data_IF_925486932342
#
_entry.id   IF_925486932342
#
_cell.length_a   1.000
_cell.length_b   1.000
_cell.length_c   1.000
_cell.angle_alpha   90.00
_cell.angle_beta   90.00
_cell.angle_gamma   90.00
#
_symmetry.space_group_name_H-M   'P 1'
#
loop_
_entity.id
_entity.type
_entity.pdbx_description
1 polymer ?
#
# COMPACT_ATOMS: atom_id res chain seq x y z
N UNK A 1 4.35 16.80 -8.66
CA UNK A 1 4.47 17.08 -6.70
C UNK A 1 4.96 15.79 -6.01
N UNK A 2 5.71 15.91 -4.70
CA UNK A 2 5.57 15.39 -4.01
C UNK A 2 4.30 15.19 -3.34
N UNK A 3 3.39 13.81 -3.09
CA UNK A 3 2.58 13.57 -2.01
C UNK A 3 2.78 12.54 -1.06
N UNK A 4 4.30 12.54 -0.41
CA UNK A 4 4.66 12.55 0.75
C UNK A 4 6.30 13.17 0.82
N UNK A 5 7.07 13.66 1.35
CA UNK A 5 7.92 14.21 1.77
C UNK A 5 8.35 13.80 3.09
N UNK A 6 9.22 13.05 3.59
CA UNK A 6 10.18 12.56 4.92
C UNK A 6 11.62 13.45 4.73
N UNK A 7 11.71 13.83 6.35
CA UNK A 7 12.97 14.97 6.43
C UNK A 7 13.56 14.58 7.71
N UNK A 8 14.38 13.59 7.80
CA UNK A 8 15.24 13.43 9.17
C UNK A 8 14.62 12.85 10.08
N UNK A 9 13.95 11.84 9.39
CA UNK A 9 13.01 10.68 10.07
C UNK A 9 13.85 9.87 11.31
N UNK A 10 13.18 9.79 12.55
CA UNK A 10 14.03 8.79 13.17
C UNK A 10 12.68 8.13 14.06
N UNK A 11 12.80 6.93 14.64
CA UNK A 11 11.77 7.03 15.15
C UNK A 11 12.74 5.26 16.02
N UNK A 12 12.13 5.14 17.40
CA UNK A 12 12.59 3.97 18.26
C UNK A 12 11.36 3.74 18.78
N UNK A 13 11.16 2.30 19.00
CA UNK A 13 9.91 1.26 20.21
C UNK A 13 10.59 1.75 21.32
N UNK A 14 9.66 1.70 22.18
CA UNK A 14 9.96 1.95 23.64
C UNK A 14 11.13 0.77 23.97
N UNK A 15 12.46 1.31 24.66
CA UNK A 15 12.75 0.28 25.21
C UNK A 15 13.49 -0.81 23.90
N UNK A 16 13.45 -0.25 22.77
CA UNK A 16 14.44 -1.26 21.67
C UNK A 16 15.46 0.06 21.09
N UNK A 17 16.46 -0.33 20.87
CA UNK A 17 17.47 0.65 19.93
C UNK A 17 16.51 1.56 18.43
N UNK A 18 17.10 2.38 18.05
CA UNK A 18 16.61 2.96 17.03
C UNK A 18 16.26 2.17 15.70
N UNK A 19 14.86 2.51 15.17
CA UNK A 19 14.04 1.10 14.10
C UNK A 19 14.53 1.70 13.07
N UNK A 20 14.16 3.27 12.89
CA UNK A 20 14.60 4.34 11.79
C UNK A 20 15.87 4.98 11.99
N UNK A 21 16.30 5.30 11.17
CA UNK A 21 17.19 6.49 11.42
C UNK A 21 17.68 7.11 10.13
N UNK A 22 17.22 8.74 10.33
CA UNK A 22 17.28 9.77 9.41
C UNK A 22 16.86 9.62 8.08
N UNK A 23 15.91 8.94 7.95
CA UNK A 23 15.09 8.54 6.38
C UNK A 23 14.54 10.12 5.78
N UNK A 24 15.31 10.07 4.84
CA UNK A 24 15.11 11.15 4.09
C UNK A 24 14.68 10.80 2.10
N UNK A 25 13.42 10.60 2.58
CA UNK A 25 12.71 10.07 0.82
C UNK A 25 11.41 11.07 0.57
N UNK A 26 11.28 10.97 -0.94
CA UNK A 26 10.29 11.66 -1.50
C UNK A 26 9.09 10.62 -2.59
N UNK A 27 8.00 10.57 -2.15
CA UNK A 27 7.20 9.65 -3.24
C UNK A 27 6.53 10.67 -4.35
N UNK A 28 6.45 10.61 -5.50
CA UNK A 28 6.53 11.78 -5.76
C UNK A 28 4.88 11.26 -7.02
N UNK A 29 4.16 12.54 -7.31
CA UNK A 29 2.87 12.07 -7.74
C UNK A 29 2.79 11.26 -9.18
N UNK A 30 1.64 9.91 -9.24
CA UNK A 30 1.38 9.43 -10.85
C UNK A 30 2.73 8.51 -10.66
N UNK A 31 3.54 8.00 -9.47
CA UNK A 31 4.65 7.56 -9.64
C UNK A 31 4.13 6.02 -8.92
N UNK A 32 4.87 4.80 -9.15
CA UNK A 32 4.61 3.65 -8.61
C UNK A 32 6.25 3.44 -7.65
N UNK A 33 6.15 3.83 -6.78
CA UNK A 33 7.35 3.29 -5.65
C UNK A 33 7.61 2.27 -5.56
N UNK A 34 8.29 1.54 -4.78
CA UNK A 34 8.30 -0.17 -4.33
C UNK A 34 9.82 0.42 -3.24
N UNK A 35 9.56 0.01 -2.19
CA UNK A 35 9.46 -0.04 -0.41
C UNK A 35 10.55 -1.38 -0.65
N UNK A 36 11.96 -2.07 -0.63
CA UNK A 36 12.38 -3.01 -0.48
C UNK A 36 13.56 -2.71 0.28
N UNK A 37 13.77 -4.73 1.01
CA UNK A 37 14.60 -4.82 1.81
C UNK A 37 14.32 -6.10 2.34
N UNK A 38 15.24 -6.36 3.18
CA UNK A 38 15.22 -7.75 4.37
C UNK A 38 14.13 -8.14 5.43
N UNK A 39 13.74 -9.07 5.54
CA UNK A 39 12.70 -8.58 6.57
C UNK A 39 13.08 -8.44 7.86
N UNK A 40 12.78 -7.61 8.74
CA UNK A 40 12.95 -7.01 10.01
C UNK A 40 13.84 -5.54 9.51
N UNK A 41 13.91 -5.27 8.46
CA UNK A 41 14.60 -3.61 8.22
C UNK A 41 13.77 -2.81 8.49
N UNK A 42 12.47 -2.80 9.37
CA UNK A 42 11.77 -2.17 9.41
C UNK A 42 10.88 -0.71 8.26
N UNK A 43 10.66 -1.59 7.00
CA UNK A 43 9.70 -1.21 5.93
C UNK A 43 8.37 -1.05 6.38
N UNK A 44 7.43 -1.46 6.86
CA UNK A 44 6.42 -1.78 7.39
C UNK A 44 6.41 -0.44 8.85
N UNK A 45 7.62 -0.61 9.71
CA UNK A 45 7.55 0.86 10.41
C UNK A 45 7.36 2.21 10.07
N UNK A 46 8.19 2.13 8.82
CA UNK A 46 7.92 3.17 7.97
C UNK A 46 7.01 3.74 7.41
N UNK A 47 6.01 2.48 7.15
CA UNK A 47 5.01 2.73 6.47
C UNK A 47 3.86 3.08 7.62
N UNK A 48 3.76 2.72 8.73
CA UNK A 48 3.11 3.32 10.37
C UNK A 48 3.24 4.37 10.91
N UNK A 49 4.72 4.77 10.33
CA UNK A 49 5.20 6.51 10.87
C UNK A 49 4.42 7.13 9.94
N UNK A 50 4.32 6.43 8.30
CA UNK A 50 3.13 7.76 7.48
C UNK A 50 2.48 7.87 7.85
N UNK A 51 1.75 6.85 8.13
CA UNK A 51 0.19 6.80 8.22
C UNK A 51 -0.04 7.08 9.31
N UNK A 52 0.67 7.68 10.75
CA UNK A 52 0.53 8.44 11.81
C UNK A 52 0.14 7.06 12.68
N UNK A 53 0.45 5.98 12.46
CA UNK A 53 -0.27 4.86 13.47
C UNK A 53 0.81 4.89 14.61
N UNK A 54 2.41 5.12 13.96
CA UNK A 54 3.61 5.65 14.90
C UNK A 54 3.33 6.89 14.91
N UNK A 55 3.55 7.02 16.50
CA UNK A 55 3.65 8.80 17.18
C UNK A 55 5.08 8.64 17.99
N UNK A 56 5.49 9.48 18.06
CA UNK A 56 7.10 10.14 19.06
C UNK A 56 7.78 10.19 17.96
N UNK A 57 8.32 10.08 16.81
CA UNK A 57 9.04 10.17 15.84
C UNK A 57 9.93 11.38 16.40
N UNK A 58 10.98 11.88 15.78
CA UNK A 58 11.61 12.71 15.29
C UNK A 58 11.70 12.94 13.62
N UNK A 59 11.73 14.23 13.36
CA UNK A 59 11.86 15.25 11.88
C UNK A 59 10.67 15.38 11.12
N UNK A 60 10.46 15.21 10.43
CA UNK A 60 9.36 15.66 9.50
C UNK A 60 8.66 14.83 8.47
N UNK A 61 7.46 14.50 8.27
CA UNK A 61 6.57 14.66 7.54
C UNK A 61 5.41 15.14 7.24
N UNK A 62 5.53 15.43 5.21
CA UNK A 62 4.57 16.15 5.30
C UNK A 62 4.34 15.06 4.25
N UNK A 63 2.14 15.27 4.05
CA UNK A 63 1.76 14.20 3.53
C UNK A 63 0.42 14.59 2.87
N UNK A 64 0.25 13.85 1.87
CA UNK A 64 -1.26 14.19 1.65
C UNK A 64 -2.51 13.45 2.80
N UNK A 65 -3.73 14.10 2.77
CA UNK A 65 -4.66 13.63 4.24
C UNK A 65 -5.31 12.01 3.73
N UNK A 66 -5.48 12.10 2.44
CA UNK A 66 -6.19 10.56 1.89
C UNK A 66 -5.43 10.07 1.49
N UNK A 67 -4.96 8.68 2.20
CA UNK A 67 -4.15 7.74 2.08
C UNK A 67 -5.28 6.62 2.06
N UNK A 68 -5.18 5.99 0.78
CA UNK A 68 -6.13 4.18 0.90
C UNK A 68 -4.65 3.72 1.57
N UNK A 69 -5.11 2.70 2.30
CA UNK A 69 -4.19 1.84 3.08
C UNK A 69 -4.77 0.14 3.02
N UNK A 70 -4.11 -0.19 2.47
CA UNK A 70 -3.73 -1.80 2.88
C UNK A 70 -2.60 -2.53 3.58
N UNK A 71 -3.11 -3.09 4.83
CA UNK A 71 -1.89 -3.41 5.78
C UNK A 71 -1.65 -4.70 5.17
N UNK A 72 -0.10 -5.15 5.88
CA UNK A 72 -0.21 -6.83 5.46
C UNK A 72 -1.25 -7.38 6.23
N UNK A 73 -1.56 -8.89 5.12
CA UNK A 73 -2.43 -9.69 5.72
C UNK A 73 -2.32 -10.70 6.71
N UNK A 74 -3.23 -10.17 7.90
CA UNK A 74 -3.75 -10.51 9.26
C UNK A 74 -4.33 -12.03 9.33
N UNK A 75 -4.66 -13.24 9.92
CA UNK A 75 -5.24 -14.69 9.69
C UNK A 75 -6.96 -13.96 10.17
N UNK A 76 -6.75 -12.80 10.95
CA UNK A 76 -8.29 -12.47 11.53
C UNK A 76 -9.52 -11.89 10.60
N UNK A 77 -8.73 -11.42 9.58
CA UNK A 77 -8.96 -10.81 8.18
C UNK A 77 -9.75 -12.01 7.53
N UNK A 78 -8.92 -13.00 7.81
CA UNK A 78 -9.62 -14.41 6.23
C UNK A 78 -10.90 -15.08 6.64
N UNK A 79 -11.39 -14.50 7.95
CA UNK A 79 -12.69 -15.05 8.44
C UNK A 79 -14.07 -13.84 8.42
N UNK A 80 -13.67 -12.68 7.85
CA UNK A 80 -14.54 -11.49 8.25
C UNK A 80 -16.14 -11.96 7.52
N UNK A 81 -16.65 -12.61 8.90
CA UNK A 81 -18.55 -12.71 7.67
C UNK A 81 -19.13 -10.96 6.69
N UNK A 82 -19.00 -10.77 5.77
CA UNK A 82 -19.38 -9.27 5.63
C UNK A 82 -19.35 -9.87 4.03
N UNK A 83 -19.93 -9.00 2.96
CA UNK A 83 -20.24 -9.55 1.99
C UNK A 83 -18.81 -8.52 0.80
N UNK A 84 -18.42 -8.97 -0.28
CA UNK A 84 -17.66 -7.87 -0.96
C UNK A 84 -17.90 -6.47 -1.25
N UNK A 85 -19.50 -6.22 -1.21
CA UNK A 85 -19.91 -5.09 -1.29
C UNK A 85 -19.77 -3.83 -0.30
N UNK A 86 -19.91 -4.91 0.76
CA UNK A 86 -20.00 -4.24 2.44
C UNK A 86 -18.28 -3.82 2.97
N UNK A 87 -17.41 -4.34 2.05
CA UNK A 87 -16.07 -4.53 2.70
C UNK A 87 -15.48 -3.31 1.86
N UNK A 88 -15.73 -3.38 0.41
CA UNK A 88 -15.28 -2.29 -0.68
C UNK A 88 -15.85 -0.43 -0.29
N UNK A 89 -17.28 -0.91 0.11
CA UNK A 89 -17.90 0.09 0.19
C UNK A 89 -17.29 0.84 1.93
N UNK A 90 -16.89 -0.13 3.10
CA UNK A 90 -16.47 0.73 3.90
C UNK A 90 -15.16 1.18 3.54
N UNK A 91 -14.15 1.14 2.85
CA UNK A 91 -13.06 1.92 1.88
C UNK A 91 -13.62 3.38 1.78
N UNK A 92 -14.56 3.76 1.58
CA UNK A 92 -15.01 4.84 1.19
C UNK A 92 -15.52 6.29 2.37
N UNK A 93 -16.10 5.41 3.99
CA UNK A 93 -16.05 6.49 5.06
C UNK A 93 -14.54 6.80 5.52
N UNK A 94 -13.53 6.83 4.80
CA UNK A 94 -12.43 7.87 4.76
C UNK A 94 -12.91 9.14 4.11
N UNK A 95 -13.09 9.37 3.51
CA UNK A 95 -13.67 9.99 2.72
C UNK A 95 -14.99 11.12 3.30
N UNK A 96 -14.99 10.75 4.18
CA UNK A 96 -16.22 11.53 5.13
C UNK A 96 -16.64 11.04 6.56
N UNK A 97 -15.60 10.75 7.47
CA UNK A 97 -15.38 10.11 8.51
C UNK A 97 -16.56 10.94 9.79
N UNK A 98 -17.40 11.98 9.07
CA UNK A 98 -18.11 12.17 10.01
C UNK A 98 -19.73 11.78 9.64
N UNK A 99 -19.93 10.94 8.29
CA UNK A 99 -21.01 10.50 7.77
C UNK A 99 -21.47 9.22 8.84
N UNK A 100 -22.60 9.14 9.09
CA UNK A 100 -22.95 7.82 9.34
C UNK A 100 -24.04 6.99 8.19
N UNK A 101 -24.12 7.78 7.35
CA UNK A 101 -24.58 6.86 6.16
C UNK A 101 -23.41 7.15 4.72
N UNK A 102 -23.34 6.22 4.45
CA UNK A 102 -22.82 5.98 3.11
C UNK A 102 -23.61 6.82 1.48
N UNK A 103 -23.33 7.71 0.98
CA UNK A 103 -24.10 8.25 0.23
C UNK A 103 -24.03 7.48 -1.28
N UNK A 104 -24.67 8.12 -2.24
CA UNK A 104 -25.06 7.62 -3.73
C UNK A 104 -23.40 7.52 -3.88
N UNK A 105 -22.63 8.73 -4.22
CA UNK A 105 -21.28 8.80 -4.83
C UNK A 105 -20.67 7.79 -4.58
N UNK A 106 -20.75 7.24 -2.97
CA UNK A 106 -19.92 6.07 -2.24
C UNK A 106 -20.17 4.81 -3.30
N UNK A 107 -21.65 4.76 -2.92
CA UNK A 107 -21.65 3.47 -3.50
C UNK A 107 -21.66 3.28 -5.05
N UNK A 108 -21.91 4.77 -5.83
CA UNK A 108 -20.97 4.33 -7.56
C UNK A 108 -19.30 4.32 -7.10
N UNK A 109 -19.00 4.68 -6.23
CA UNK A 109 -17.33 4.74 -6.68
C UNK A 109 -16.83 3.47 -6.22
N UNK A 110 -17.82 2.55 -5.22
CA UNK A 110 -17.33 1.39 -4.94
C UNK A 110 -17.57 0.18 -6.22
N UNK A 111 -18.76 0.09 -6.84
CA UNK A 111 -19.20 -0.37 -8.08
C UNK A 111 -18.31 -0.27 -9.29
N UNK A 112 -17.67 1.13 -9.39
CA UNK A 112 -17.21 1.22 -10.57
C UNK A 112 -15.72 0.95 -10.14
N UNK A 113 -15.02 0.96 -9.17
CA UNK A 113 -13.54 0.16 -8.53
C UNK A 113 -13.64 -1.35 -8.80
N UNK A 114 -14.87 -2.26 -8.08
CA UNK A 114 -15.06 -3.53 -8.24
C UNK A 114 -14.96 -4.04 -9.57
N UNK A 115 -15.78 -3.14 -10.49
CA UNK A 115 -15.81 -3.60 -12.13
C UNK A 115 -14.37 -3.64 -12.89
N UNK A 116 -13.67 -2.84 -12.46
CA UNK A 116 -12.23 -2.91 -12.74
C UNK A 116 -11.73 -4.00 -12.27
N UNK A 117 -11.77 -4.42 -11.11
CA UNK A 117 -10.73 -5.40 -10.39
C UNK A 117 -11.23 -6.47 -10.91
N UNK A 118 -12.50 -6.40 -11.76
CA UNK A 118 -12.97 -7.97 -12.23
C UNK A 118 -13.69 -8.84 -10.77
N UNK A 119 -14.14 -8.06 -9.70
CA UNK A 119 -15.16 -8.51 -8.44
C UNK A 119 -16.48 -8.09 -8.03
N UNK A 120 -16.91 -7.15 -9.30
CA UNK A 120 -18.24 -7.23 -9.10
C UNK A 120 -19.31 -7.95 -9.31
N UNK A 121 -19.24 -9.18 -10.23
CA UNK A 121 -20.27 -10.00 -10.69
C UNK A 121 -20.55 -11.09 -9.12
N UNK A 122 -18.90 -11.05 -8.20
CA UNK A 122 -19.64 -11.81 -7.39
C UNK A 122 -19.53 -11.13 -5.50
N UNK A 123 -19.69 -10.05 -6.14
CA UNK A 123 -19.70 -8.76 -4.82
C UNK A 123 -20.69 -9.19 -3.87
N UNK A 124 -21.83 -9.89 -4.08
CA UNK A 124 -22.65 -10.53 -2.96
C UNK A 124 -22.30 -11.55 -2.38
N UNK A 125 -21.11 -12.19 -2.65
CA UNK A 125 -20.37 -13.52 -2.03
C UNK A 125 -19.72 -13.36 -0.13
N UNK A 126 -19.99 -14.10 0.28
CA UNK A 126 -19.28 -13.49 1.74
C UNK A 126 -17.79 -13.64 0.98
N UNK A 127 -17.00 -12.81 1.97
CA UNK A 127 -15.61 -12.58 2.29
C UNK A 127 -14.72 -13.77 2.59
N UNK A 128 -15.01 -14.20 3.19
CA UNK A 128 -14.62 -16.07 3.80
C UNK A 128 -14.57 -16.87 2.67
N UNK A 129 -15.38 -16.86 1.84
CA UNK A 129 -15.75 -18.28 1.16
C UNK A 129 -14.72 -18.26 -0.25
N UNK A 130 -14.20 -16.71 -0.26
CA UNK A 130 -13.08 -16.48 -1.27
C UNK A 130 -12.02 -16.77 -1.51
N UNK A 131 -11.38 -17.19 -2.84
CA UNK A 131 -9.98 -17.73 -2.45
C UNK A 131 -8.76 -16.56 -2.10
N UNK A 132 -7.60 -16.69 -2.20
CA UNK A 132 -6.78 -16.07 -1.12
C UNK A 132 -6.05 -14.86 -2.26
N UNK A 133 -6.42 -14.79 -3.72
CA UNK A 133 -6.07 -13.68 -4.88
C UNK A 133 -7.67 -13.03 -4.91
N UNK A 134 -8.42 -13.60 -5.28
CA UNK A 134 -9.65 -12.89 -4.85
C UNK A 134 -9.89 -11.74 -3.72
N UNK A 135 -10.00 -12.10 -2.23
CA UNK A 135 -9.45 -11.92 -1.23
C UNK A 135 -8.69 -10.46 -1.52
N UNK A 136 -7.40 -10.71 -1.79
CA UNK A 136 -6.85 -9.59 -1.97
C UNK A 136 -6.94 -8.32 -2.98
N UNK A 137 -8.01 -8.53 -4.25
CA UNK A 137 -8.31 -7.92 -5.07
C UNK A 137 -9.43 -6.71 -4.13
N UNK A 138 -10.18 -7.67 -3.27
CA UNK A 138 -11.30 -7.27 -2.73
C UNK A 138 -10.21 -6.05 -1.28
N UNK A 139 -9.48 -6.46 -1.04
CA UNK A 139 -8.58 -5.07 -0.20
C UNK A 139 -8.28 -3.92 -0.87
N UNK A 140 -7.73 -5.10 -1.90
CA UNK A 140 -6.73 -3.56 -2.80
C UNK A 140 -8.28 -2.60 -3.12
N UNK A 141 -9.17 -3.48 -3.43
CA UNK A 141 -10.14 -2.50 -4.20
C UNK A 141 -11.14 -0.94 -2.76
N UNK A 142 -11.21 -2.11 -1.47
CA UNK A 142 -11.61 -0.75 -0.51
C UNK A 142 -10.34 -0.11 -0.36
N UNK A 143 -9.34 -0.34 -0.43
CA UNK A 143 -8.26 0.85 -0.11
C UNK A 143 -7.68 2.07 -1.54
N UNK A 144 -8.46 1.64 -2.44
CA UNK A 144 -8.98 2.59 -3.92
C UNK A 144 -9.95 3.54 -3.54
N UNK A 145 -11.36 2.73 -2.97
CA UNK A 145 -12.11 3.76 -2.17
C UNK A 145 -11.95 5.20 -1.06
N UNK A 146 -11.18 4.58 -0.97
CA UNK A 146 -10.52 5.34 0.29
C UNK A 146 -9.65 6.35 -0.05
N UNK A 147 -9.16 6.72 -1.43
CA UNK A 147 -8.40 7.73 -1.94
C UNK A 147 -8.69 8.02 -3.02
N UNK A 148 -7.96 9.33 -3.90
CA UNK A 148 -7.96 10.16 -5.29
C UNK A 148 -6.70 9.78 -5.61
N UNK A 149 -5.83 9.79 -4.78
CA UNK A 149 -4.17 10.11 -5.50
C UNK A 149 -2.97 9.14 -5.01
N UNK A 150 -3.07 8.43 -3.59
CA UNK A 150 -2.29 7.53 -2.88
C UNK A 150 -2.83 6.30 -2.38
N UNK A 151 -2.08 5.31 -3.17
CA UNK A 151 -2.98 4.29 -2.12
C UNK A 151 -1.21 3.31 -1.71
N UNK A 152 -1.46 3.14 0.09
CA UNK A 152 -0.01 2.61 0.15
C UNK A 152 -0.20 1.09 0.48
N UNK A 153 0.49 0.02 0.08
CA UNK A 153 0.05 -1.24 -0.12
C UNK A 153 1.60 -1.96 1.07
N UNK A 154 1.62 -2.70 1.93
CA UNK A 154 2.16 -3.70 3.12
C UNK A 154 2.54 -4.94 2.94
N UNK A 155 3.00 -5.43 1.95
CA UNK A 155 3.70 -6.55 1.23
C UNK A 155 1.79 -7.74 0.54
N UNK A 156 0.90 -6.71 -0.78
CA UNK A 156 0.04 -6.92 -0.98
C UNK A 156 0.08 -8.42 -1.50
N UNK A 157 1.43 -9.06 -1.77
CA UNK A 157 1.57 -10.45 -2.99
C UNK A 157 2.27 -11.42 -1.76
N UNK A 158 2.04 -10.86 -0.68
CA UNK A 158 2.72 -11.98 0.33
C UNK A 158 1.94 -13.30 0.03
N UNK A 159 2.29 -14.94 -0.10
CA UNK A 159 1.64 -16.08 0.41
C UNK A 159 0.42 -16.40 -0.94
N UNK A 160 0.66 -15.30 -2.15
CA UNK A 160 -0.12 -15.98 -3.30
C UNK A 160 0.88 -16.33 -4.06
N UNK A 161 -0.21 -17.30 -5.36
CA UNK A 161 0.80 -17.62 -6.43
C UNK A 161 1.23 -16.89 -7.13
N UNK A 162 2.38 -16.69 -8.12
CA UNK A 162 3.09 -16.29 -9.00
C UNK A 162 2.73 -15.62 -9.68
N UNK A 163 1.45 -16.09 -10.70
CA UNK A 163 0.47 -15.89 -11.61
C UNK A 163 -0.56 -15.05 -10.84
N UNK A 164 -1.26 -15.00 -9.47
CA UNK A 164 -1.93 -13.89 -8.60
C UNK A 164 -1.21 -12.63 -8.46
N UNK A 165 0.15 -12.90 -8.23
CA UNK A 165 1.30 -12.12 -8.29
C UNK A 165 1.18 -10.83 -9.05
N UNK A 166 1.66 -11.66 -10.29
CA UNK A 166 1.71 -10.84 -11.41
C UNK A 166 0.55 -10.53 -11.69
N UNK A 167 -0.74 -10.85 -11.86
CA UNK A 167 -2.04 -9.69 -11.90
C UNK A 167 -2.22 -8.88 -11.11
N UNK A 168 -1.95 -8.68 -9.66
CA UNK A 168 -2.09 -7.33 -8.65
C UNK A 168 -0.60 -6.42 -9.60
N UNK A 169 0.19 -6.70 -9.63
CA UNK A 169 1.17 -5.76 -10.57
C UNK A 169 0.74 -5.01 -11.66
N UNK A 170 -0.04 -5.66 -12.33
CA UNK A 170 -0.82 -5.29 -13.39
C UNK A 170 -1.56 -4.87 -13.23
N UNK A 171 -2.75 -5.05 -12.48
CA UNK A 171 -3.36 -4.21 -12.11
C UNK A 171 -3.26 -2.49 -11.16
N UNK A 172 -2.34 -3.00 -10.34
CA UNK A 172 -1.77 -1.45 -10.09
C UNK A 172 -1.04 -0.69 -10.93
N UNK A 173 -0.58 -1.32 -11.80
CA UNK A 173 0.14 -0.24 -12.73
C UNK A 173 -0.95 0.10 -13.73
N UNK A 174 -2.06 -0.21 -13.98
CA UNK A 174 -3.10 0.53 -14.87
C UNK A 174 -3.74 1.60 -13.90
N UNK A 175 -4.06 1.07 -12.46
CA UNK A 175 -4.53 2.19 -12.04
C UNK A 175 -3.67 3.28 -12.07
N UNK A 176 -2.32 3.05 -11.66
CA UNK A 176 -1.36 4.09 -11.98
C UNK A 176 -1.46 5.31 -13.55
N UNK A 177 -1.50 4.46 -14.64
CA UNK A 177 -1.67 4.73 -15.83
C UNK A 177 -2.48 5.22 -16.11
N UNK A 178 -3.87 4.83 -15.96
CA UNK A 178 -5.48 4.98 -16.42
C UNK A 178 -5.80 6.22 -15.26
N UNK A 179 -5.67 6.23 -14.58
CA UNK A 179 -6.40 6.82 -12.64
C UNK A 179 -5.38 7.92 -12.16
N UNK A 180 -4.44 7.46 -12.66
CA UNK A 180 -2.70 8.52 -12.24
C UNK A 180 -2.84 8.01 -10.49
N UNK A 181 -3.37 7.07 -10.36
CA UNK A 181 -3.15 6.89 -8.88
C UNK A 181 -1.51 6.95 -8.51
N UNK A 182 -0.84 7.63 -7.29
CA UNK A 182 0.65 7.01 -6.63
C UNK A 182 -0.07 5.64 -5.84
N UNK A 183 1.15 5.16 -6.68
CA UNK A 183 1.50 3.73 -5.56
C UNK A 183 2.93 3.70 -4.85
N UNK A 184 2.34 3.35 -3.36
CA UNK A 184 3.52 2.96 -2.54
C UNK A 184 3.79 1.78 -1.44
N UNK A 185 4.55 1.02 -2.54
CA UNK A 185 4.38 -0.49 -1.86
C UNK A 185 5.82 -0.92 -1.47
N UNK A 186 5.34 -2.00 -0.49
CA UNK A 186 6.24 -2.88 0.69
C UNK A 186 6.34 -3.74 -0.47
N UNK A 187 7.35 -4.56 -0.79
CA UNK A 187 7.76 -5.71 -1.46
C UNK A 187 8.96 -6.24 -1.17
N UNK A 188 9.31 -7.81 -1.04
CA UNK A 188 10.36 -8.51 -1.24
C UNK A 188 10.66 -9.45 -2.34
N UNK A 189 9.35 -9.12 -3.54
CA UNK A 189 9.65 -9.43 -4.52
C UNK A 189 10.35 -8.95 -5.56
N UNK A 190 11.53 -8.67 -5.33
CA UNK A 190 12.58 -8.05 -6.04
C UNK A 190 12.43 -8.24 -7.54
N UNK A 191 12.18 -9.76 -8.24
CA UNK A 191 12.02 -9.34 -9.78
C UNK A 191 10.48 -8.69 -10.47
N UNK A 192 9.67 -8.80 -9.52
CA UNK A 192 8.33 -7.48 -9.86
C UNK A 192 8.32 -6.23 -9.53
N UNK A 193 9.14 -5.77 -8.83
CA UNK A 193 9.78 -4.76 -8.36
C UNK A 193 10.23 -3.85 -9.31
N UNK A 194 11.58 -4.37 -10.20
CA UNK A 194 12.42 -4.21 -11.07
C UNK A 194 11.52 -3.70 -12.05
N UNK A 195 10.62 -4.59 -12.41
CA UNK A 195 9.39 -4.53 -13.86
C UNK A 195 8.49 -3.24 -13.62
N UNK A 196 7.81 -3.28 -12.18
CA UNK A 196 6.46 -2.15 -12.50
C UNK A 196 6.71 -0.98 -11.58
N UNK A 197 7.71 -1.24 -10.82
CA UNK A 197 7.91 0.50 -10.32
C UNK A 197 8.99 1.10 -11.09
N UNK A 198 8.45 3.09 -10.84
CA UNK A 198 9.36 3.85 -11.86
C UNK A 198 10.61 3.67 -10.62
N UNK A 199 10.14 4.10 -9.37
CA UNK A 199 11.22 4.21 -8.31
C UNK A 199 11.38 3.22 -7.38
N UNK A 200 12.86 2.80 -6.81
CA UNK A 200 12.84 1.59 -5.68
C UNK A 200 13.65 2.23 -4.56
N UNK A 201 12.94 2.16 -3.42
CA UNK A 201 13.61 1.94 -2.64
C UNK A 201 14.17 1.49 -1.55
N UNK A 202 15.79 1.67 -1.36
CA UNK A 202 15.86 0.25 -0.65
C UNK A 202 16.12 0.80 1.19
N UNK A 203 15.57 -0.25 2.05
CA UNK A 203 15.56 0.12 3.22
C UNK A 203 16.43 -1.16 4.20
N UNK A 204 17.85 -0.90 4.60
CA UNK A 204 18.58 -1.46 5.36
C UNK A 204 19.02 -1.25 6.71
N UNK A 205 18.45 -1.77 8.04
CA UNK A 205 18.93 -1.53 9.25
C UNK A 205 18.59 -0.46 9.69
N UNK A 206 17.13 -0.24 8.78
CA UNK A 206 16.56 1.03 9.52
C UNK A 206 17.46 2.59 8.91
N UNK A 207 17.74 2.10 7.91
CA UNK A 207 18.35 3.48 7.28
C UNK A 207 18.43 3.40 5.82
N UNK A 208 18.08 4.65 4.53
CA UNK A 208 17.89 4.34 3.33
C UNK A 208 19.32 3.94 2.55
N UNK A 209 19.27 2.83 1.98
CA UNK A 209 20.77 2.60 1.67
C UNK A 209 20.89 2.58 0.07
N UNK A 210 19.77 3.08 -0.90
CA UNK A 210 19.40 3.25 -2.38
C UNK A 210 18.08 3.92 -2.35
N UNK A 211 18.29 4.88 -3.07
CA UNK A 211 17.05 5.50 -3.97
C UNK A 211 16.86 5.94 -5.41
N UNK A 212 16.45 5.45 -6.04
CA UNK A 212 16.39 5.49 -7.76
C UNK A 212 15.60 4.61 -8.86
N UNK A 213 16.26 4.67 -9.93
CA UNK A 213 15.35 4.38 -11.06
C UNK A 213 15.57 2.34 -10.69
N UNK A 214 14.60 1.64 -10.91
CA UNK A 214 15.23 0.13 -10.97
C UNK A 214 16.22 -0.76 -11.96
N UNK A 215 16.69 0.66 -13.06
CA UNK A 215 17.71 -0.16 -13.83
C UNK A 215 18.86 0.05 -12.96
N UNK A 216 19.07 1.05 -12.15
CA UNK A 216 20.53 1.14 -11.13
C UNK A 216 20.21 0.47 -10.01
N UNK A 217 19.53 -0.19 -9.74
CA UNK A 217 18.81 -0.73 -9.00
C UNK A 217 19.68 -2.41 -8.61
N UNK A 218 20.58 -2.55 -8.03
CA UNK A 218 22.28 -4.00 -7.85
C UNK A 218 21.32 -5.06 -6.68
N UNK A 219 20.48 -5.79 -7.07
CA UNK A 219 20.71 -7.10 -6.11
C UNK A 219 21.73 -7.04 -4.96
N UNK A 220 21.39 -7.45 -3.98
CA UNK A 220 22.78 -7.29 -3.09
C UNK A 220 23.91 -6.75 -3.17
N UNK A 221 24.20 -5.30 -3.53
CA UNK A 221 24.69 -4.53 -3.53
C UNK A 221 25.96 -3.85 -2.24
N UNK A 222 27.25 -3.83 -2.55
CA UNK A 222 27.75 -3.60 -1.77
C UNK A 222 28.17 -4.25 -0.30
N UNK A 223 29.57 -5.31 -1.17
CA UNK A 223 30.19 -5.16 -0.07
C UNK A 223 31.23 -4.14 0.69
#
# INVERSE_FOLDING_TARGET
MNLIEIKDLSFSYPGKKDALKNINIQIKEGTFTCIVGENGSCKSTLLKCILGLNKGYTGEIIKENQIGYLPQKTEIQTHFPASIEEIVLSGTISNNPKSIFYKKEDKLLSENIMKKIGIYDIRKKCFADLSGGQQQRVLIARSLCGTKDLIILDEPTNGLDPEICKQIYELLDEFKKNDKITVLMVSHDIERVLKYADEVIEIANGEVRFTGKPSDFKIGGAK
#
